data_IF_751426701428
#
_entry.id   IF_751426701428
#
_cell.length_a   1.000
_cell.length_b   1.000
_cell.length_c   1.000
_cell.angle_alpha   90.00
_cell.angle_beta   90.00
_cell.angle_gamma   90.00
#
_symmetry.space_group_name_H-M   'P 1'
#
loop_
_entity.id
_entity.type
_entity.pdbx_description
1 polymer ?
#
# COMPACT_ATOMS: atom_id res chain seq x y z
N UNK A 1 3.65 20.64 -10.13
CA UNK A 1 4.24 18.96 -10.41
C UNK A 1 4.01 17.81 -11.25
N UNK A 2 3.26 18.40 -12.15
CA UNK A 2 3.28 17.66 -13.48
C UNK A 2 1.70 16.91 -12.96
N UNK A 3 1.26 17.09 -12.19
CA UNK A 3 -0.14 16.27 -12.00
C UNK A 3 -1.40 16.13 -12.97
N UNK A 4 -1.95 15.42 -13.51
CA UNK A 4 -2.82 15.48 -14.32
C UNK A 4 -4.17 16.11 -13.50
N UNK A 5 -4.21 15.61 -12.35
CA UNK A 5 -5.71 16.13 -11.57
C UNK A 5 -5.55 15.72 -10.25
N UNK A 6 -5.93 16.92 -9.36
CA UNK A 6 -5.75 17.31 -8.06
C UNK A 6 -6.78 17.32 -7.03
N UNK A 7 -7.45 16.45 -6.40
CA UNK A 7 -8.75 16.53 -5.43
C UNK A 7 -8.27 16.88 -3.97
N UNK A 8 -8.91 17.99 -3.38
CA UNK A 8 -8.66 18.57 -2.30
C UNK A 8 -9.93 18.30 -1.33
N UNK A 9 -10.16 17.79 -0.29
CA UNK A 9 -10.72 17.34 0.34
C UNK A 9 -10.25 18.30 1.99
N UNK A 10 -11.74 19.11 1.91
CA UNK A 10 -11.76 19.87 3.72
C UNK A 10 -12.53 19.14 4.43
N UNK A 11 -11.88 18.77 5.90
CA UNK A 11 -12.63 17.61 6.72
C UNK A 11 -13.09 19.45 7.65
N UNK A 12 -14.71 18.92 8.18
CA UNK A 12 -14.90 19.57 8.21
C UNK A 12 -14.61 20.39 9.95
N UNK A 13 -13.70 19.46 10.57
CA UNK A 13 -12.72 19.96 12.03
C UNK A 13 -11.32 19.74 11.76
N UNK A 14 -10.36 20.50 11.93
CA UNK A 14 -9.11 20.13 12.06
C UNK A 14 -8.56 19.07 12.90
N UNK A 15 -9.61 17.51 13.31
CA UNK A 15 -8.90 16.85 14.01
C UNK A 15 -8.38 15.56 12.81
N UNK A 16 -7.64 14.72 12.99
CA UNK A 16 -7.15 14.00 12.58
C UNK A 16 -7.95 12.52 11.68
N UNK A 17 -8.53 11.87 12.52
CA UNK A 17 -9.89 11.10 12.51
C UNK A 17 -10.53 11.80 11.54
N UNK A 18 -11.43 13.09 11.39
CA UNK A 18 -12.44 13.72 9.98
C UNK A 18 -11.57 13.80 9.15
N UNK A 19 -9.84 14.17 9.35
CA UNK A 19 -8.78 14.20 8.08
C UNK A 19 -8.79 12.77 7.50
N UNK A 20 -8.76 12.03 7.82
CA UNK A 20 -8.93 10.24 7.52
C UNK A 20 -10.27 10.27 6.88
N UNK A 21 -11.32 10.56 7.94
CA UNK A 21 -12.70 9.73 6.96
C UNK A 21 -12.46 11.12 5.93
N UNK A 22 -12.28 11.99 5.97
CA UNK A 22 -12.43 13.15 4.64
C UNK A 22 -11.75 12.92 3.17
N UNK A 23 -10.45 12.13 3.41
CA UNK A 23 -9.56 11.82 3.02
C UNK A 23 -10.08 10.08 1.98
N UNK A 24 -10.43 9.27 3.25
CA UNK A 24 -11.25 8.22 2.57
C UNK A 24 -12.18 8.10 1.68
N UNK A 25 -13.33 9.58 1.94
CA UNK A 25 -14.72 9.38 0.73
C UNK A 25 -14.12 10.10 -0.46
N UNK A 26 -13.16 11.04 -0.27
CA UNK A 26 -12.17 11.69 -1.27
C UNK A 26 -11.37 10.42 -2.32
N UNK A 27 -10.98 9.88 -1.88
CA UNK A 27 -10.28 8.49 -2.11
C UNK A 27 -11.05 7.47 -2.82
N UNK A 28 -12.61 7.23 -2.51
CA UNK A 28 -13.68 6.18 -2.60
C UNK A 28 -13.83 6.67 -4.27
N UNK A 29 -14.81 8.41 -3.96
CA UNK A 29 -15.21 8.67 -5.22
C UNK A 29 -13.86 8.51 -6.47
N UNK A 30 -12.98 9.18 -6.30
CA UNK A 30 -11.70 8.61 -7.17
C UNK A 30 -11.64 7.72 -8.03
N UNK A 31 -11.83 6.68 -7.13
CA UNK A 31 -11.54 4.97 -7.29
C UNK A 31 -12.87 4.45 -8.14
N UNK A 32 -13.95 5.03 -7.77
CA UNK A 32 -15.87 4.71 -8.28
C UNK A 32 -15.43 5.22 -9.80
N UNK A 33 -15.01 6.59 -9.96
CA UNK A 33 -15.04 7.18 -11.21
C UNK A 33 -13.98 6.35 -12.33
N UNK A 34 -12.52 5.70 -11.75
CA UNK A 34 -11.86 5.69 -12.53
C UNK A 34 -11.80 3.79 -12.61
N UNK A 35 -12.32 3.45 -11.69
CA UNK A 35 -12.39 1.61 -12.07
C UNK A 35 -13.57 0.86 -13.01
N UNK A 36 -12.90 0.64 -14.40
CA UNK A 36 -13.98 0.26 -15.05
C UNK A 36 -13.83 -1.52 -15.21
N UNK A 37 -14.70 -1.97 -15.85
CA UNK A 37 -14.61 -3.32 -16.25
C UNK A 37 -13.40 -3.82 -17.07
N UNK A 38 -12.68 -5.09 -16.58
CA UNK A 38 -11.78 -5.69 -17.24
C UNK A 38 -10.42 -5.14 -16.91
N UNK A 39 -10.46 -4.09 -16.04
CA UNK A 39 -9.41 -3.49 -15.48
C UNK A 39 -8.31 -4.19 -14.73
N UNK A 40 -7.24 -4.31 -14.13
CA UNK A 40 -6.40 -4.01 -13.09
C UNK A 40 -6.49 -3.19 -11.90
N UNK A 41 -6.37 -3.37 -10.89
CA UNK A 41 -6.20 -2.08 -9.65
C UNK A 41 -5.41 -3.11 -8.52
N UNK A 42 -4.00 -2.62 -8.64
CA UNK A 42 -3.14 -2.68 -7.63
C UNK A 42 -3.29 -1.68 -6.59
N UNK A 43 -3.26 -2.64 -5.27
CA UNK A 43 -3.82 -1.79 -3.85
C UNK A 43 -2.80 -2.03 -3.36
N UNK A 44 -1.85 -0.87 -2.39
CA UNK A 44 -1.51 -1.22 -1.32
C UNK A 44 -2.70 -0.90 -0.25
N UNK A 45 -1.85 -0.98 1.45
CA UNK A 45 -2.68 -1.02 2.44
C UNK A 45 -2.38 -0.11 3.42
N UNK A 46 -2.63 -0.23 4.23
CA UNK A 46 -2.58 1.20 5.60
C UNK A 46 -3.82 1.78 5.85
N UNK A 47 -3.99 2.41 7.21
CA UNK A 47 -5.00 3.10 8.00
C UNK A 47 -5.65 3.91 7.01
N UNK A 48 -4.85 4.67 6.21
CA UNK A 48 -5.62 5.42 4.59
C UNK A 48 -6.19 4.64 3.96
N UNK A 49 -5.82 3.77 3.14
CA UNK A 49 -6.66 2.64 2.52
C UNK A 49 -7.68 1.89 2.68
N UNK A 50 -7.03 1.46 3.96
CA UNK A 50 -8.55 0.89 4.67
C UNK A 50 -9.75 2.08 4.55
N UNK A 51 -9.83 2.97 5.08
CA UNK A 51 -10.63 3.91 5.28
C UNK A 51 -10.94 4.25 3.64
N UNK A 52 -10.52 4.53 2.43
CA UNK A 52 -10.98 4.65 1.75
C UNK A 52 -11.74 3.10 1.05
N UNK A 53 -11.18 1.96 1.60
CA UNK A 53 -12.22 1.14 1.36
C UNK A 53 -13.14 0.74 1.79
N UNK A 54 -13.34 1.32 3.24
CA UNK A 54 -14.42 1.33 3.52
C UNK A 54 -15.84 2.47 3.32
N UNK A 55 -15.32 3.30 2.47
CA UNK A 55 -16.24 4.50 2.13
C UNK A 55 -16.44 4.00 0.68
N UNK A 56 -16.24 2.84 0.18
CA UNK A 56 -16.61 2.99 -1.35
C UNK A 56 -18.21 2.22 -1.27
N UNK A 57 -18.66 2.90 -2.33
CA UNK A 57 -20.20 2.04 -2.69
C UNK A 57 -20.34 0.92 -3.50
N UNK A 58 -21.12 -0.13 -3.54
CA UNK A 58 -21.39 -0.95 -4.36
C UNK A 58 -21.18 -0.24 -5.87
N UNK A 59 -20.34 -1.29 -7.00
CA UNK A 59 -20.16 -0.93 -8.55
C UNK A 59 -20.35 -2.07 -8.73
N UNK A 60 -21.36 -2.33 -9.82
CA UNK A 60 -21.36 -3.97 -10.39
C UNK A 60 -20.54 -3.65 -11.56
N UNK A 61 -19.30 -4.28 -11.26
CA UNK A 61 -18.39 -3.99 -12.42
C UNK A 61 -18.15 -5.31 -12.62
N UNK A 62 -17.27 -5.94 -13.80
CA UNK A 62 -17.13 -6.65 -14.20
C UNK A 62 -15.85 -7.27 -14.46
N UNK A 63 -14.84 -8.74 -14.39
CA UNK A 63 -13.83 -8.90 -14.74
C UNK A 63 -13.07 -7.89 -14.00
N UNK A 64 -12.68 -7.19 -12.95
CA UNK A 64 -12.05 -6.59 -12.60
C UNK A 64 -10.78 -7.41 -11.07
N UNK A 65 -9.99 -6.80 -11.77
CA UNK A 65 -9.19 -8.30 -10.38
C UNK A 65 -8.23 -7.17 -9.47
N UNK A 66 -8.08 -7.31 -8.35
CA UNK A 66 -7.80 -6.14 -7.21
C UNK A 66 -6.34 -7.13 -6.77
N UNK A 67 -5.41 -6.73 -7.02
CA UNK A 67 -3.52 -7.11 -6.90
C UNK A 67 -3.13 -6.78 -5.77
N UNK A 68 -2.64 -7.33 -4.54
CA UNK A 68 -1.60 -6.60 -3.42
C UNK A 68 -0.47 -6.30 -4.01
N UNK A 69 -0.30 -4.89 -3.34
CA UNK A 69 0.97 -4.35 -4.62
C UNK A 69 2.07 -4.65 -3.41
N UNK A 70 2.32 -5.03 -2.34
CA UNK A 70 3.42 -4.99 -1.19
C UNK A 70 2.86 -6.29 -0.25
N UNK A 71 3.84 -6.98 0.15
CA UNK A 71 3.46 -7.97 1.58
C UNK A 71 2.79 -7.20 2.34
N UNK A 72 1.90 -7.77 2.88
CA UNK A 72 1.27 -7.27 4.58
C UNK A 72 1.44 -8.07 5.31
N UNK A 73 2.30 -8.86 5.75
CA UNK A 73 2.38 -9.72 6.72
C UNK A 73 2.91 -9.15 7.78
N UNK A 74 2.56 -8.89 9.31
CA UNK A 74 3.34 -8.37 10.37
C UNK A 74 4.38 -9.36 11.09
N UNK A 75 5.27 -8.26 11.93
CA UNK A 75 6.06 -9.58 12.42
C UNK A 75 5.86 -9.25 14.12
N UNK A 76 4.69 -8.28 13.92
CA UNK A 76 4.18 -8.17 15.36
C UNK A 76 2.58 -8.04 15.42
N UNK A 77 2.08 -7.52 16.55
CA UNK A 77 0.60 -7.88 17.06
C UNK A 77 -0.21 -6.54 16.27
N UNK A 78 0.28 -5.56 15.33
CA UNK A 78 0.01 -4.55 14.94
C UNK A 78 -0.95 -4.59 13.55
N UNK A 79 -2.47 -4.77 13.93
CA UNK A 79 -2.79 -5.57 12.23
C UNK A 79 -2.78 -4.30 11.80
N UNK A 80 -2.40 -4.87 10.13
CA UNK A 80 -1.87 -4.15 8.88
C UNK A 80 -3.45 -3.90 8.09
N UNK A 81 -4.59 -4.51 8.45
CA UNK A 81 -5.98 -4.23 7.66
C UNK A 81 -6.04 -4.43 6.09
N UNK A 82 -4.60 -5.52 5.44
CA UNK A 82 -4.50 -5.59 4.25
C UNK A 82 -5.55 -6.70 3.70
N UNK A 83 -5.73 -7.29 4.05
CA UNK A 83 -6.71 -8.62 4.05
C UNK A 83 -7.74 -7.69 3.89
N UNK A 84 -8.38 -7.15 5.05
CA UNK A 84 -9.76 -6.56 4.77
C UNK A 84 -9.82 -5.09 4.11
N UNK A 85 -8.89 -4.71 3.75
CA UNK A 85 -8.86 -3.65 2.55
C UNK A 85 -9.12 -4.45 1.42
N UNK A 86 -8.13 -4.99 1.09
CA UNK A 86 -8.31 -5.94 -0.53
C UNK A 86 -9.72 -6.14 -0.33
N UNK A 87 -10.61 -7.09 0.45
CA UNK A 87 -11.72 -7.87 0.61
C UNK A 87 -12.98 -6.77 0.21
N UNK A 88 -12.55 -5.74 1.09
CA UNK A 88 -13.63 -4.15 1.02
C UNK A 88 -13.78 -3.69 -0.42
N UNK A 89 -12.64 -4.10 -0.86
CA UNK A 89 -12.60 -3.32 -2.14
C UNK A 89 -12.73 -4.14 -3.45
N UNK A 90 -12.80 -5.73 -3.42
CA UNK A 90 -13.70 -6.43 -4.00
C UNK A 90 -14.77 -6.71 -3.85
N UNK A 91 -15.33 -6.19 -3.05
CA UNK A 91 -16.77 -6.64 -2.39
C UNK A 91 -17.72 -5.40 -3.19
N UNK A 92 -16.95 -4.21 -3.00
CA UNK A 92 -17.35 -2.95 -3.82
C UNK A 92 -17.15 -3.13 -5.05
N UNK A 93 -16.64 -3.34 -6.09
CA UNK A 93 -16.33 -3.54 -7.66
C UNK A 93 -16.72 -4.91 -7.90
N UNK A 94 -17.43 -5.93 -7.22
CA UNK A 94 -17.54 -7.43 -7.55
C UNK A 94 -16.40 -7.84 -8.16
N UNK A 95 -15.35 -7.91 -7.47
CA UNK A 95 -13.48 -8.18 -8.30
C UNK A 95 -13.13 -8.88 -7.62
N UNK A 96 -11.99 -9.91 -8.74
CA UNK A 96 -11.53 -10.71 -7.84
C UNK A 96 -9.92 -10.88 -7.21
N UNK A 97 -9.99 -10.98 -5.79
CA UNK A 97 -8.37 -10.78 -5.24
C UNK A 97 -7.52 -11.57 -5.16
N UNK A 98 -6.34 -10.53 -5.53
CA UNK A 98 -4.65 -11.53 -5.81
C UNK A 98 -4.31 -11.17 -4.49
N UNK A 99 -4.01 -12.07 -3.37
CA UNK A 99 -3.32 -11.54 -2.09
C UNK A 99 -2.09 -12.17 -2.60
N UNK A 100 -0.56 -11.14 -1.57
CA UNK A 100 0.53 -11.95 -1.79
C UNK A 100 0.96 -11.95 -0.28
N UNK A 101 0.66 -13.13 -0.01
CA UNK A 101 1.06 -13.09 1.78
C UNK A 101 2.21 -13.69 1.83
N UNK A 102 3.18 -12.45 2.16
CA UNK A 102 4.43 -12.22 1.94
C UNK A 102 4.89 -11.10 3.48
N UNK A 103 6.16 -11.37 4.06
CA UNK A 103 6.31 -10.12 4.59
C UNK A 103 6.30 -9.24 3.93
N UNK A 104 6.05 -8.11 5.21
CA UNK A 104 6.32 -6.41 4.08
C UNK A 104 8.20 -6.72 3.97
N UNK A 105 8.68 -6.90 4.30
CA UNK A 105 10.09 -6.84 4.76
C UNK A 105 10.93 -8.42 5.40
N UNK A 106 11.60 -8.86 3.91
CA UNK A 106 12.52 -9.76 4.68
C UNK A 106 13.41 -10.11 5.19
N UNK A 107 13.92 -10.61 6.52
CA UNK A 107 15.32 -10.95 6.89
C UNK A 107 16.37 -10.71 5.56
N UNK A 108 16.48 -11.74 4.85
CA UNK A 108 17.66 -12.09 4.20
C UNK A 108 16.82 -11.87 2.74
N UNK A 109 17.98 -11.15 2.03
CA UNK A 109 17.78 -11.08 0.64
C UNK A 109 17.92 -12.22 -0.40
N UNK A 110 18.25 -13.03 -0.02
CA UNK A 110 18.14 -14.39 -0.86
C UNK A 110 17.10 -15.58 -0.61
N UNK A 111 16.61 -14.94 0.54
CA UNK A 111 15.32 -15.98 0.85
C UNK A 111 14.17 -15.15 -0.05
N UNK A 112 14.00 -13.71 0.20
CA UNK A 112 13.49 -13.09 -0.61
C UNK A 112 12.87 -13.44 -1.86
N UNK A 113 14.68 -13.60 -2.71
CA UNK A 113 14.77 -13.63 -4.07
C UNK A 113 14.24 -14.73 -4.08
N UNK A 114 14.89 -16.24 -3.69
CA UNK A 114 13.95 -17.45 -4.12
C UNK A 114 12.11 -17.25 -3.72
N UNK A 115 11.67 -16.98 -3.11
CA UNK A 115 10.65 -16.82 -2.97
C UNK A 115 9.73 -16.35 -3.57
N UNK A 116 10.70 -15.11 -5.17
CA UNK A 116 9.73 -14.24 -5.64
C UNK A 116 10.07 -15.10 -6.81
N UNK A 117 10.66 -16.29 -7.01
CA UNK A 117 10.71 -17.35 -7.89
C UNK A 117 9.63 -17.95 -7.98
N UNK A 118 9.04 -18.26 -6.91
CA UNK A 118 7.64 -19.35 -7.32
C UNK A 118 6.58 -18.53 -7.72
N UNK A 119 6.21 -19.73 -9.02
CA UNK A 119 5.36 -19.42 -9.85
C UNK A 119 4.02 -18.54 -9.51
N UNK A 120 3.90 -18.84 -8.48
CA UNK A 120 2.30 -17.99 -7.80
C UNK A 120 2.71 -16.49 -7.64
N UNK A 121 3.87 -16.43 -6.79
CA UNK A 121 4.09 -14.91 -6.19
C UNK A 121 4.69 -14.46 -7.16
N UNK A 122 5.31 -14.62 -8.01
CA UNK A 122 5.83 -14.46 -9.90
C UNK A 122 4.86 -13.36 -9.85
N UNK A 123 3.62 -14.26 -10.43
CA UNK A 123 2.91 -14.27 -10.81
C UNK A 123 1.99 -12.76 -10.48
N UNK A 124 1.64 -12.80 -9.35
CA UNK A 124 0.85 -11.80 -8.39
C UNK A 124 2.02 -10.11 -8.58
N UNK A 125 3.09 -10.44 -8.63
CA UNK A 125 3.97 -9.24 -8.84
C UNK A 125 4.12 -8.97 -10.31
N UNK A 126 3.90 -9.62 -11.13
CA UNK A 126 3.72 -9.43 -12.48
C UNK A 126 2.33 -8.61 -12.45
N UNK A 127 1.68 -9.69 -12.81
CA UNK A 127 0.35 -8.47 -12.49
C UNK A 127 0.02 -7.05 -11.75
N UNK A 128 0.72 -6.91 -10.09
CA UNK A 128 0.86 -5.99 -9.99
C UNK A 128 1.74 -4.37 -10.43
N UNK A 129 3.04 -5.05 -11.14
CA UNK A 129 3.40 -4.21 -12.49
C UNK A 129 2.54 -3.53 -13.98
N UNK A 130 1.55 -4.63 -14.25
CA UNK A 130 1.13 -4.14 -15.07
C UNK A 130 -0.31 -3.72 -15.00
N UNK A 131 -0.31 -3.56 -13.33
CA UNK A 131 -2.09 -2.98 -13.01
C UNK A 131 -2.47 -1.24 -14.14
N UNK A 132 -3.88 -1.79 -14.73
CA UNK A 132 -3.87 -0.03 -15.43
C UNK A 132 -4.36 0.99 -14.48
N UNK A 133 -4.41 0.68 -13.03
CA UNK A 133 -4.59 1.20 -11.86
C UNK A 133 -3.56 1.26 -10.52
N UNK A 134 -2.78 1.86 -10.27
CA UNK A 134 -2.19 1.96 -9.14
C UNK A 134 -2.43 3.01 -8.24
N UNK A 135 -3.16 2.48 -6.63
CA UNK A 135 -3.20 3.01 -5.50
C UNK A 135 -2.84 2.81 -4.14
N UNK A 136 -2.04 4.19 -3.72
CA UNK A 136 -1.38 3.36 -2.85
C UNK A 136 -0.89 5.06 -1.97
N UNK A 137 -0.79 5.00 -0.66
CA UNK A 137 -0.51 6.30 -0.19
C UNK A 137 0.86 6.45 0.70
N UNK A 138 1.19 7.75 0.45
CA UNK A 138 2.81 7.93 0.85
C UNK A 138 2.92 8.25 2.74
N UNK A 139 3.29 7.04 3.13
CA UNK A 139 3.41 6.99 4.67
C UNK A 139 3.90 8.72 5.07
N UNK A 140 3.76 8.73 6.38
CA UNK A 140 4.77 9.59 6.98
C UNK A 140 6.38 9.05 8.17
N UNK A 141 7.53 9.38 8.01
CA UNK A 141 8.21 9.22 9.30
C UNK A 141 7.83 9.87 11.08
N UNK A 142 6.67 9.83 11.12
CA UNK A 142 6.73 10.46 12.64
C UNK A 142 6.52 8.70 13.58
N UNK A 143 6.52 9.42 14.51
CA UNK A 143 6.48 8.28 15.83
C UNK A 143 5.95 6.85 15.70
N UNK A 144 4.78 7.11 14.96
CA UNK A 144 3.16 6.22 14.98
C UNK A 144 3.30 5.57 13.69
N UNK A 145 4.37 5.93 13.10
CA UNK A 145 4.40 5.38 11.37
C UNK A 145 4.12 3.65 11.58
N UNK A 146 3.00 3.20 11.35
CA UNK A 146 3.05 1.65 11.16
C UNK A 146 3.91 1.14 10.92
N UNK A 147 4.60 1.45 9.57
CA UNK A 147 5.72 0.53 9.34
C UNK A 147 7.10 0.47 10.20
N UNK A 148 7.51 1.17 11.56
CA UNK A 148 8.49 1.07 12.17
C UNK A 148 7.97 0.32 13.31
N UNK A 149 7.08 0.35 13.39
CA UNK A 149 6.34 -0.78 14.52
C UNK A 149 6.31 -2.07 14.00
N UNK A 150 6.35 -2.52 12.98
CA UNK A 150 6.16 -4.14 12.54
C UNK A 150 7.20 -5.34 13.13
N UNK A 151 8.11 -4.53 13.81
CA UNK A 151 8.87 -5.52 14.04
C UNK A 151 10.00 -5.94 13.05
N UNK A 152 10.30 -5.43 11.45
CA UNK A 152 11.08 -5.71 10.96
C UNK A 152 12.40 -4.93 11.24
N UNK A 153 12.85 -4.53 11.92
CA UNK A 153 14.00 -3.32 12.07
C UNK A 153 14.49 -3.26 13.28
N UNK A 154 15.65 -3.38 13.33
CA UNK A 154 16.92 -3.41 14.45
C UNK A 154 17.21 -2.16 15.13
N UNK A 155 17.13 -1.47 16.21
CA UNK A 155 17.14 -0.32 16.63
C UNK A 155 18.47 0.98 15.81
N UNK A 156 19.41 0.34 15.45
CA UNK A 156 20.10 0.99 14.33
C UNK A 156 19.70 1.04 13.08
N UNK A 157 19.08 0.11 12.26
CA UNK A 157 18.04 0.33 11.65
C UNK A 157 16.92 2.04 11.75
N UNK A 158 16.11 1.47 12.50
CA UNK A 158 15.41 2.49 12.68
C UNK A 158 15.62 3.77 13.47
N UNK A 159 16.88 3.54 14.08
CA UNK A 159 17.61 5.21 13.89
C UNK A 159 18.30 5.68 12.78
N UNK A 160 18.36 4.54 11.58
CA UNK A 160 19.28 5.44 10.30
C UNK A 160 17.89 5.98 9.95
N UNK A 161 17.01 4.96 9.79
CA UNK A 161 15.70 5.44 9.16
C UNK A 161 15.05 6.95 9.27
N UNK A 162 15.17 6.99 10.41
CA UNK A 162 14.26 8.39 11.38
C UNK A 162 14.92 9.59 10.90
N UNK A 163 16.88 9.42 10.56
CA UNK A 163 17.44 10.78 10.39
C UNK A 163 17.76 10.53 8.84
N UNK A 164 17.22 9.54 8.17
CA UNK A 164 17.56 9.65 6.36
C UNK A 164 16.09 10.14 5.84
N UNK A 165 15.30 9.38 5.97
CA UNK A 165 13.85 8.69 5.35
C UNK A 165 12.65 9.84 5.51
N UNK A 166 11.67 10.44 4.74
CA UNK A 166 11.16 11.95 4.89
C UNK A 166 9.81 10.80 4.53
N UNK A 167 10.01 9.68 4.30
CA UNK A 167 8.05 8.87 3.89
C UNK A 167 8.71 7.59 3.40
N UNK A 168 7.62 6.77 3.14
CA UNK A 168 7.31 5.67 2.54
C UNK A 168 6.45 5.82 1.43
N UNK A 169 6.68 4.57 0.34
CA UNK A 169 5.59 4.58 -0.59
C UNK A 169 5.87 3.14 -0.94
N UNK A 170 4.60 2.17 -0.80
CA UNK A 170 4.58 0.53 -0.75
C UNK A 170 5.31 0.30 -0.08
N UNK A 171 5.90 0.69 1.26
CA UNK A 171 6.78 0.70 2.47
C UNK A 171 8.64 0.35 2.14
N UNK A 172 8.40 1.45 0.81
CA UNK A 172 9.80 1.81 0.62
C UNK A 172 10.20 3.23 0.89
N UNK A 173 11.64 3.46 2.07
CA UNK A 173 11.74 4.31 2.07
C UNK A 173 11.88 5.17 1.64
N UNK A 174 11.72 6.89 1.12
CA UNK A 174 12.48 7.42 0.56
C UNK A 174 13.21 8.90 0.99
N UNK A 175 14.28 9.14 0.63
CA UNK A 175 14.74 10.16 1.25
C UNK A 175 14.10 11.64 0.60
N UNK A 176 14.72 12.84 0.69
CA UNK A 176 14.31 14.66 0.44
C UNK A 176 14.79 14.81 -1.35
N UNK A 177 15.65 13.51 -1.23
CA UNK A 177 15.34 14.08 -3.15
C UNK A 177 14.46 12.43 -4.13
N UNK A 178 13.72 11.66 -3.31
CA UNK A 178 12.84 11.03 -3.86
C UNK A 178 13.54 9.59 -3.84
N UNK A 179 15.06 9.63 -3.89
CA UNK A 179 15.46 8.60 -3.93
C UNK A 179 15.43 7.50 -2.51
N UNK A 180 15.28 6.22 -2.48
CA UNK A 180 15.38 4.82 -1.82
C UNK A 180 16.34 5.44 -0.60
N UNK A 181 16.16 5.40 0.64
CA UNK A 181 17.33 5.83 1.45
C UNK A 181 18.16 5.20 2.05
N UNK A 182 17.74 3.86 2.31
CA UNK A 182 18.48 2.06 2.28
C UNK A 182 18.55 1.35 1.26
N UNK A 183 19.39 1.10 0.38
CA UNK A 183 19.17 0.18 -0.11
C UNK A 183 19.35 -1.53 0.05
N UNK A 184 19.64 -1.37 1.10
CA UNK A 184 19.97 -2.96 1.84
C UNK A 184 18.36 -2.97 2.11
N UNK A 185 17.81 -2.22 2.97
CA UNK A 185 16.34 -2.41 3.34
C UNK A 185 15.89 -2.48 1.73
N UNK A 186 15.51 -1.69 0.74
CA UNK A 186 15.11 -1.60 0.02
C UNK A 186 15.07 -2.92 -0.90
N UNK A 187 16.33 -3.56 -1.36
CA UNK A 187 16.16 -4.86 -1.92
C UNK A 187 15.64 -5.79 -0.78
N UNK A 188 15.32 -6.35 0.17
CA UNK A 188 14.29 -6.93 0.98
C UNK A 188 13.17 -6.72 1.33
N UNK A 189 12.64 -5.32 0.74
CA UNK A 189 11.10 -4.99 0.96
C UNK A 189 10.68 -6.13 -0.43
N UNK A 190 9.33 -6.28 0.04
CA UNK A 190 8.43 -7.13 -1.06
C UNK A 190 7.29 -6.02 -1.66
N UNK A 191 7.51 -6.27 -2.59
CA UNK A 191 6.33 -5.60 -3.68
C UNK A 191 6.80 -4.87 -5.17
N UNK A 192 5.77 -4.09 -5.76
CA UNK A 192 6.38 -3.86 -7.05
C UNK A 192 7.14 -2.51 -7.10
N UNK A 193 8.23 -2.39 -7.61
CA UNK A 193 9.58 -1.49 -7.75
C UNK A 193 8.84 -0.60 -8.85
#
# INVERSE_FOLDING_TARGET
YGLTEVHVVVPPVDDEAEVLKALGRGGARMLEDVVADGMTLGLSWGGTMFEVARQLEHQDRRGVEVIQLKGGMSQSDIPTNDVETIAAVCEAFNAYGRYLPLPVIFDSLQVKQLVETERHIAQILNLGKQADVAVFTVGAMDRDALLLHMGYFTDDELNRLRMQAIGDICSRFINADGQPCSPEIDARTVGIQ
#
